data_IF_481739228961
#
_entry.id   IF_481739228961
#
_cell.length_a   1.000
_cell.length_b   1.000
_cell.length_c   1.000
_cell.angle_alpha   90.00
_cell.angle_beta   90.00
_cell.angle_gamma   90.00
#
_symmetry.space_group_name_H-M   'P 1'
#
loop_
_entity.id
_entity.type
_entity.pdbx_description
1 polymer ?
#
# COMPACT_ATOMS: atom_id res chain seq x y z
N UNK A 1 17.43 11.64 -16.72
CA UNK A 1 17.17 10.69 -15.27
C UNK A 1 16.20 10.08 -15.44
N UNK A 2 16.52 8.72 -14.86
CA UNK A 2 15.71 7.89 -14.87
C UNK A 2 14.87 7.72 -13.42
N UNK A 3 13.18 7.93 -13.61
CA UNK A 3 12.27 8.24 -12.51
C UNK A 3 11.87 6.93 -12.24
N UNK A 4 12.24 6.64 -10.76
CA UNK A 4 11.75 5.37 -10.25
C UNK A 4 10.27 5.57 -10.01
N UNK A 5 9.60 4.76 -11.36
CA UNK A 5 8.53 4.55 -11.47
C UNK A 5 8.09 2.79 -11.16
N UNK A 6 6.34 2.56 -10.53
CA UNK A 6 6.05 1.28 -10.25
C UNK A 6 4.22 1.71 -10.98
N UNK A 7 4.10 0.76 -11.66
CA UNK A 7 2.60 0.83 -12.40
C UNK A 7 2.42 2.37 -13.24
N UNK A 8 3.63 3.09 -13.36
CA UNK A 8 3.53 4.13 -14.25
C UNK A 8 3.84 5.34 -13.13
N UNK A 9 3.29 5.25 -11.89
CA UNK A 9 3.47 6.47 -11.14
C UNK A 9 4.76 6.35 -9.99
N UNK A 10 5.54 7.89 -10.40
CA UNK A 10 6.77 7.82 -9.76
C UNK A 10 6.52 7.72 -7.82
N UNK A 11 7.57 7.19 -7.87
CA UNK A 11 7.99 6.97 -6.12
C UNK A 11 8.28 8.41 -6.02
N UNK A 12 7.60 8.57 -4.26
CA UNK A 12 8.07 9.39 -3.75
C UNK A 12 9.19 9.91 -3.27
N UNK A 13 9.92 10.61 -3.71
CA UNK A 13 11.83 11.29 -3.97
C UNK A 13 12.20 10.84 -2.14
N UNK A 14 11.68 10.79 -1.54
CA UNK A 14 11.89 10.44 0.15
C UNK A 14 12.12 8.91 0.14
N UNK A 15 10.98 7.91 -0.25
CA UNK A 15 11.01 7.04 -0.56
C UNK A 15 12.45 6.18 -1.31
N UNK A 16 12.75 7.14 -2.44
CA UNK A 16 13.46 6.96 -2.92
C UNK A 16 15.17 7.06 -2.99
N UNK A 17 15.36 8.05 -1.29
CA UNK A 17 16.18 8.05 -1.01
C UNK A 17 16.48 7.10 0.44
N UNK A 18 15.03 6.77 1.17
CA UNK A 18 15.35 5.47 1.98
C UNK A 18 15.78 4.28 1.90
N UNK A 19 15.25 3.80 0.46
CA UNK A 19 15.84 2.87 -0.17
C UNK A 19 17.32 2.87 -0.21
N UNK A 20 18.05 3.91 -0.85
CA UNK A 20 19.52 3.91 -1.18
C UNK A 20 19.99 3.99 -0.38
N UNK A 21 19.88 4.65 0.92
CA UNK A 21 20.29 4.59 2.18
C UNK A 21 19.79 3.08 3.38
N UNK A 22 19.45 2.36 2.42
CA UNK A 22 19.17 1.01 3.49
C UNK A 22 18.33 1.12 4.94
N UNK A 23 17.39 2.35 5.15
CA UNK A 23 16.89 2.59 6.08
C UNK A 23 15.02 2.51 5.79
N UNK A 24 14.66 2.05 4.36
CA UNK A 24 13.22 1.73 4.31
C UNK A 24 13.14 0.01 4.75
N UNK A 25 12.96 0.06 6.31
CA UNK A 25 12.74 -1.07 7.10
C UNK A 25 11.77 -1.09 8.05
N UNK A 26 11.24 -2.15 8.51
CA UNK A 26 10.23 -2.65 9.27
C UNK A 26 10.50 -1.56 11.13
N UNK A 27 10.28 -0.76 11.49
CA UNK A 27 10.47 0.25 12.71
C UNK A 27 10.72 -0.61 13.52
N UNK A 28 9.74 -1.84 13.97
CA UNK A 28 9.07 -2.80 15.49
C UNK A 28 7.82 -2.65 15.29
N UNK A 29 7.23 -3.97 16.02
CA UNK A 29 5.76 -4.35 16.11
C UNK A 29 5.06 -3.27 16.30
N UNK A 30 5.27 -2.40 17.69
CA UNK A 30 4.99 -1.15 18.93
C UNK A 30 4.58 -0.27 17.72
N UNK A 31 5.33 0.62 17.14
CA UNK A 31 5.28 1.64 16.17
C UNK A 31 4.47 1.52 15.26
N UNK A 32 4.63 0.12 14.61
CA UNK A 32 3.84 -0.20 14.06
C UNK A 32 2.07 -0.39 14.06
N UNK A 33 1.60 -0.90 15.15
CA UNK A 33 0.61 -1.08 15.82
C UNK A 33 0.04 0.60 16.19
N UNK A 34 0.94 1.16 16.69
CA UNK A 34 0.44 2.70 16.99
C UNK A 34 -0.24 3.48 15.79
N UNK A 35 0.61 2.96 14.48
CA UNK A 35 0.42 3.82 13.20
C UNK A 35 -0.50 3.34 12.52
N UNK A 36 -0.56 2.11 12.53
CA UNK A 36 -1.56 1.32 11.71
C UNK A 36 -2.28 0.39 12.81
N UNK A 37 -3.21 0.93 13.94
CA UNK A 37 -3.57 -0.44 14.57
C UNK A 37 -4.36 -1.16 14.66
N UNK A 38 -5.55 -1.28 13.56
CA UNK A 38 -6.13 -2.46 12.84
C UNK A 38 -5.87 -3.40 12.03
N UNK A 39 -4.25 -3.08 11.84
CA UNK A 39 -3.75 -4.36 11.39
C UNK A 39 -3.22 -4.82 12.14
N UNK A 40 -3.50 -6.49 12.57
CA UNK A 40 -2.54 -7.13 13.92
C UNK A 40 -1.49 -8.16 13.30
N UNK A 41 -1.62 -8.18 12.09
CA UNK A 41 -0.71 -9.35 11.46
C UNK A 41 0.69 -9.08 11.23
N UNK A 42 1.50 -9.55 11.32
CA UNK A 42 2.97 -9.14 10.34
C UNK A 42 2.86 -8.26 8.98
N UNK A 43 3.81 -7.21 8.82
CA UNK A 43 3.64 -6.57 7.99
C UNK A 43 4.83 -6.72 7.30
N UNK A 44 5.25 -6.49 6.00
CA UNK A 44 6.28 -6.61 5.68
C UNK A 44 6.93 -5.30 4.31
N UNK A 45 7.87 -4.74 5.20
CA UNK A 45 8.53 -3.46 4.03
C UNK A 45 9.17 -4.22 3.02
N UNK A 46 7.97 -3.44 1.61
CA UNK A 46 8.84 -3.92 0.65
C UNK A 46 9.71 -3.88 0.14
N UNK A 47 11.07 -4.53 -0.52
CA UNK A 47 12.48 -3.82 -0.21
C UNK A 47 12.83 -3.23 -1.37
N UNK A 48 12.25 -3.14 -2.26
CA UNK A 48 12.25 -2.80 -3.90
C UNK A 48 11.62 -2.64 -4.44
N UNK A 49 11.19 -1.52 -5.74
CA UNK A 49 10.78 -1.36 -6.79
C UNK A 49 10.48 -2.60 -7.59
N UNK A 50 10.87 -3.69 -7.53
CA UNK A 50 10.50 -4.94 -7.73
C UNK A 50 9.69 -5.59 -7.38
N UNK A 51 9.73 -5.82 -6.31
CA UNK A 51 8.89 -6.20 -4.80
C UNK A 51 7.73 -5.27 -4.97
N UNK A 52 7.50 -3.92 -5.37
CA UNK A 52 6.58 -2.84 -5.46
C UNK A 52 6.18 -3.13 -6.16
N UNK A 53 6.34 -3.06 -7.62
CA UNK A 53 5.92 -3.34 -8.92
C UNK A 53 5.35 -5.36 -9.37
N UNK A 54 5.86 -5.75 -8.22
CA UNK A 54 5.07 -7.55 -8.58
C UNK A 54 3.77 -7.04 -7.59
N UNK A 55 4.18 -6.62 -5.91
CA UNK A 55 2.54 -6.91 -5.04
C UNK A 55 1.76 -5.60 -5.72
N UNK A 56 1.99 -4.70 -6.76
CA UNK A 56 0.85 -3.58 -7.16
C UNK A 56 0.65 -3.61 -8.68
N UNK A 57 0.86 -4.54 -9.38
CA UNK A 57 0.58 -5.31 -10.83
C UNK A 57 -1.05 -6.00 -10.84
N UNK A 58 -1.69 -4.87 -10.63
CA UNK A 58 -3.01 -5.73 -10.96
C UNK A 58 -3.59 -5.88 -12.08
N UNK A 59 -2.91 -6.04 -13.45
CA UNK A 59 -3.06 -6.15 -14.18
C UNK A 59 -3.04 -7.75 -14.77
N UNK A 60 -2.03 -8.21 -14.31
CA UNK A 60 -1.79 -10.16 -13.83
C UNK A 60 -2.47 -10.56 -13.16
N UNK A 61 -3.54 -10.33 -12.47
CA UNK A 61 -4.40 -10.66 -11.75
C UNK A 61 -5.88 -10.52 -12.49
N UNK A 62 -6.15 -10.12 -13.46
CA UNK A 62 -7.43 -10.26 -14.33
C UNK A 62 -7.35 -11.66 -15.36
N UNK A 63 -6.16 -12.06 -15.34
CA UNK A 63 -6.51 -13.44 -16.39
C UNK A 63 -6.55 -14.63 -15.52
N UNK A 64 -6.29 -14.50 -14.10
CA UNK A 64 -6.41 -15.75 -13.52
C UNK A 64 -7.50 -15.23 -12.26
N UNK A 65 -8.53 -16.29 -12.06
CA UNK A 65 -9.65 -16.15 -11.36
C UNK A 65 -9.41 -16.07 -10.06
N UNK A 66 -8.25 -16.43 -9.33
CA UNK A 66 -8.03 -16.26 -8.07
C UNK A 66 -7.39 -15.10 -7.75
N UNK A 67 -6.64 -14.47 -8.65
CA UNK A 67 -6.30 -13.28 -8.42
C UNK A 67 -7.12 -12.40 -8.74
N UNK A 68 -8.14 -12.31 -9.59
CA UNK A 68 -9.51 -11.42 -9.97
C UNK A 68 -10.11 -11.36 -8.41
N UNK A 69 -10.19 -12.15 -7.64
CA UNK A 69 -10.77 -12.15 -6.70
C UNK A 69 -10.02 -11.26 -5.56
N UNK A 70 -8.63 -11.39 -5.53
CA UNK A 70 -7.89 -10.62 -4.74
C UNK A 70 -8.01 -9.30 -4.92
N UNK A 71 -8.17 -8.48 -6.12
CA UNK A 71 -8.15 -7.49 -6.86
C UNK A 71 -9.77 -7.30 -6.64
N UNK A 72 -10.91 -7.73 -6.51
CA UNK A 72 -12.06 -6.92 -5.97
C UNK A 72 -11.71 -6.65 -4.37
N UNK A 73 -10.98 -7.39 -4.41
CA UNK A 73 -10.94 -7.44 -2.03
C UNK A 73 -10.09 -6.09 -2.31
N UNK A 74 -8.62 -6.28 -2.45
CA UNK A 74 -8.21 -5.08 -2.82
C UNK A 74 -8.51 -3.68 -2.95
N UNK A 75 -9.69 -3.81 -3.73
CA UNK A 75 -10.42 -2.08 -4.09
C UNK A 75 -11.63 -1.81 -3.08
N UNK A 76 -11.43 -3.28 -2.05
CA UNK A 76 -12.22 -3.03 -1.16
C UNK A 76 -13.85 -2.36 -1.45
N UNK A 77 -14.55 -2.49 -2.50
CA UNK A 77 -15.64 -2.66 -2.82
C UNK A 77 -16.08 -3.33 -4.11
N UNK A 78 -17.19 -3.65 -3.96
CA UNK A 78 -17.79 -4.97 -5.29
C UNK A 78 -17.92 -4.14 -6.15
N UNK A 79 -17.46 -2.63 -6.15
CA UNK A 79 -17.78 -2.11 -7.40
C UNK A 79 -16.80 -1.81 -8.26
N UNK A 80 -16.94 -2.21 -9.41
CA UNK A 80 -16.21 -1.43 -10.07
C UNK A 80 -15.69 -0.37 -11.25
N UNK A 81 -16.98 0.65 -10.19
CA UNK A 81 -16.90 1.67 -10.72
C UNK A 81 -15.56 2.65 -9.57
N UNK A 82 -14.63 3.27 -10.13
CA UNK A 82 -14.12 4.39 -9.58
C UNK A 82 -14.66 5.49 -8.41
N UNK A 83 -14.16 5.15 -7.24
CA UNK A 83 -14.94 5.54 -5.74
C UNK A 83 -13.91 6.17 -4.88
N UNK A 84 -14.67 7.04 -4.44
CA UNK A 84 -13.41 7.47 -3.19
C UNK A 84 -13.24 6.43 -1.86
N UNK A 85 -12.40 6.92 -0.51
CA UNK A 85 -12.48 5.80 0.22
C UNK A 85 -13.91 5.05 0.91
N UNK A 86 -13.97 4.46 1.55
CA UNK A 86 -13.06 3.07 1.36
C UNK A 86 -12.73 2.55 0.10
N UNK A 87 -12.84 2.54 -0.75
CA UNK A 87 -12.60 2.05 -1.84
C UNK A 87 -10.96 2.63 -2.54
N UNK A 88 -10.19 1.57 -2.88
CA UNK A 88 -8.91 2.17 -3.72
C UNK A 88 -8.84 1.51 -4.45
N UNK A 89 -8.50 2.74 -5.51
CA UNK A 89 -7.85 2.68 -7.28
C UNK A 89 -6.65 2.30 -6.99
N UNK A 90 -6.75 0.82 -7.78
CA UNK A 90 -5.58 -0.14 -7.67
C UNK A 90 -4.43 0.58 -8.37
N UNK A 91 -5.15 1.10 -9.74
CA UNK A 91 -4.56 1.71 -10.75
C UNK A 91 -3.37 3.07 -10.51
N UNK A 92 -3.94 3.46 -9.18
CA UNK A 92 -4.01 4.91 -8.80
C UNK A 92 -2.66 4.67 -7.80
N UNK A 93 -2.03 3.18 -7.44
CA UNK A 93 -1.55 2.90 -5.94
C UNK A 93 -0.75 1.97 -6.15
N UNK A 94 0.28 2.36 -4.88
CA UNK A 94 1.47 1.37 -4.97
C UNK A 94 1.53 0.82 -3.81
N UNK A 95 1.57 -0.47 -3.69
CA UNK A 95 1.84 -1.13 -2.17
C UNK A 95 3.24 -1.02 -2.05
N UNK A 96 3.42 -0.72 -0.51
CA UNK A 96 4.71 -0.39 -0.04
C UNK A 96 4.61 -1.02 1.43
N UNK A 97 3.96 -2.04 1.90
CA UNK A 97 4.23 -2.90 2.61
C UNK A 97 2.98 -3.67 2.73
N UNK A 98 3.51 -5.38 2.76
CA UNK A 98 2.48 -6.32 2.38
C UNK A 98 2.41 -7.19 4.29
N UNK A 99 0.97 -8.32 3.64
CA UNK A 99 1.59 -8.50 4.49
C UNK A 99 2.23 -10.21 4.99
N UNK A 100 2.69 -10.45 6.06
CA UNK A 100 4.01 -11.86 5.91
C UNK A 100 3.27 -12.84 5.66
N UNK A 101 1.61 -13.12 5.56
CA UNK A 101 1.20 -14.48 5.21
C UNK A 101 1.26 -14.28 3.98
N UNK A 102 1.10 -15.59 3.20
CA UNK A 102 0.36 -15.77 1.89
C UNK A 102 -1.32 -15.74 2.12
N UNK A 103 -1.74 -15.16 1.30
CA UNK A 103 -3.30 -15.42 1.47
C UNK A 103 -4.48 -14.15 1.93
N UNK A 104 -3.43 -13.54 2.98
CA UNK A 104 -3.75 -12.32 3.91
C UNK A 104 -3.81 -11.14 2.84
N UNK A 105 -4.78 -10.83 2.88
CA UNK A 105 -5.43 -8.86 1.52
C UNK A 105 -4.95 -8.39 2.41
N UNK A 106 -4.03 -8.32 3.61
CA UNK A 106 -3.92 -7.25 4.05
C UNK A 106 -2.35 -6.64 3.40
N UNK A 107 -2.37 -5.10 3.10
CA UNK A 107 -1.55 -4.20 3.37
C UNK A 107 -1.37 -2.69 2.99
N UNK A 108 -0.63 -2.02 2.96
CA UNK A 108 -0.32 -0.11 3.35
C UNK A 108 -0.28 -0.29 1.33
N UNK A 109 -0.53 1.15 0.99
CA UNK A 109 -0.58 1.32 -0.45
C UNK A 109 -0.63 3.04 -0.37
N UNK A 110 0.16 3.27 -1.03
CA UNK A 110 0.61 5.33 -1.79
C UNK A 110 -0.67 5.11 -2.71
N UNK A 111 -1.61 6.21 -1.91
CA UNK A 111 -2.64 6.50 -2.93
C UNK A 111 -2.79 7.74 -3.89
N UNK A 112 -2.19 7.74 -5.05
CA UNK A 112 -1.85 8.79 -5.88
C UNK A 112 -3.76 9.36 -6.16
N UNK A 113 -4.04 9.47 -5.75
CA UNK A 113 -5.08 10.46 -6.04
C UNK A 113 -5.44 11.69 -5.81
N UNK A 114 -4.44 11.83 -4.44
CA UNK A 114 -4.59 12.98 -3.68
C UNK A 114 -3.41 13.83 -4.20
N UNK A 115 -2.00 13.14 -4.41
CA UNK A 115 -1.16 14.06 -5.08
C UNK A 115 0.37 12.88 -5.14
N UNK A 116 0.58 13.06 -6.74
CA UNK A 116 1.51 12.63 -7.20
C UNK A 116 2.97 12.80 -6.74
N UNK A 117 3.47 13.37 -6.02
CA UNK A 117 4.56 13.54 -5.01
C UNK A 117 5.08 12.98 -3.90
N UNK A 118 3.66 13.94 -3.06
CA UNK A 118 3.71 13.18 -1.55
C UNK A 118 2.07 12.19 -1.56
N UNK A 119 1.89 11.32 -1.99
CA UNK A 119 0.59 10.66 -2.32
C UNK A 119 0.31 10.15 -0.45
N UNK A 120 -1.25 10.01 -0.15
CA UNK A 120 -1.41 9.78 1.18
C UNK A 120 -1.13 8.27 1.44
N UNK A 121 -1.14 7.95 2.81
CA UNK A 121 -0.73 6.40 3.03
C UNK A 121 -2.19 5.74 3.30
N UNK A 122 -2.60 4.53 2.68
CA UNK A 122 -3.62 3.91 3.46
C UNK A 122 -3.39 2.45 3.72
N UNK A 123 -4.43 1.74 4.39
CA UNK A 123 -4.16 0.94 5.12
C UNK A 123 -5.23 -0.28 4.80
N UNK A 124 -5.57 -1.26 4.53
CA UNK A 124 -6.76 -1.97 4.70
C UNK A 124 -7.16 -2.07 5.97
N UNK A 125 -8.18 -2.61 6.06
CA UNK A 125 -9.18 -2.81 7.36
C UNK A 125 -10.30 -4.11 7.19
N UNK A 126 -9.90 -4.84 7.60
CA UNK A 126 -10.88 -6.35 7.88
C UNK A 126 -11.47 -6.05 9.01
N UNK A 127 -11.53 -5.62 10.15
CA UNK A 127 -11.83 -6.16 11.54
C UNK A 127 -12.65 -5.01 12.01
N UNK A 128 -13.16 -4.27 11.12
CA UNK A 128 -13.85 -3.62 11.43
C UNK A 128 -15.39 -3.70 10.94
N UNK A 129 -15.62 -4.47 9.65
CA UNK A 129 -16.81 -4.70 8.80
C UNK A 129 -16.73 -6.10 8.54
N UNK A 130 -15.68 -7.17 8.36
CA UNK A 130 -15.54 -8.08 8.04
C UNK A 130 -15.86 -7.90 6.26
N UNK A 131 -15.66 -7.39 6.12
CA UNK A 131 -14.70 -6.45 4.26
C UNK A 131 -13.70 -5.53 4.19
N UNK A 132 -13.15 -5.74 3.15
CA UNK A 132 -11.76 -4.63 3.18
C UNK A 132 -12.27 -3.38 2.76
N UNK A 133 -12.22 -2.41 3.41
CA UNK A 133 -11.98 -1.11 3.83
C UNK A 133 -10.98 -0.68 3.79
N UNK A 134 -10.72 0.28 2.85
CA UNK A 134 -9.19 0.82 2.97
C UNK A 134 -9.77 1.92 3.77
N UNK A 135 -8.49 2.25 4.93
CA UNK A 135 -8.61 3.62 5.68
C UNK A 135 -7.11 4.36 5.17
N UNK A 136 -7.55 5.64 5.17
CA UNK A 136 -6.19 6.40 5.55
C UNK A 136 -5.77 6.44 6.92
N UNK A 137 -4.39 5.75 6.73
CA UNK A 137 -3.16 6.25 7.69
C UNK A 137 -2.98 7.68 8.09
N UNK A 138 -2.10 8.13 7.09
CA UNK A 138 -1.54 9.85 6.79
C UNK A 138 -2.27 10.55 6.20
N UNK A 139 -1.86 11.34 5.86
CA UNK A 139 -2.34 12.60 4.54
C UNK A 139 -1.20 12.69 3.52
N UNK A 140 -0.50 11.97 4.24
CA UNK A 140 1.13 12.52 3.30
C UNK A 140 1.95 11.29 3.26
N UNK A 141 2.50 10.48 2.85
CA UNK A 141 4.14 9.62 2.78
C UNK A 141 5.04 10.33 3.64
N UNK A 142 5.63 11.77 3.25
CA UNK A 142 6.37 11.83 4.58
C UNK A 142 5.87 12.10 5.93
N UNK A 143 4.49 12.24 6.13
CA UNK A 143 4.12 12.36 7.21
C UNK A 143 3.89 10.81 8.37
N UNK A 144 3.56 9.79 7.21
CA UNK A 144 3.89 8.33 7.40
C UNK A 144 5.33 7.51 7.96
N UNK A 145 6.02 8.33 7.03
CA UNK A 145 7.46 8.18 7.68
C UNK A 145 8.26 8.57 8.73
N UNK A 146 7.50 10.18 8.98
CA UNK A 146 7.86 10.52 10.41
C UNK A 146 7.42 9.95 11.52
N UNK A 147 6.15 9.28 11.20
CA UNK A 147 5.17 8.84 12.28
C UNK A 147 6.23 7.25 12.89
N UNK A 148 6.98 6.23 11.65
CA UNK A 148 7.44 5.35 12.06
C UNK A 148 9.05 5.53 12.51
N UNK A 149 9.48 7.23 12.37
CA UNK A 149 10.68 7.47 12.71
C UNK A 149 11.61 6.96 11.98
N UNK A 150 11.57 6.92 10.61
CA UNK A 150 12.66 6.83 9.56
C UNK A 150 13.27 7.74 8.95
#
# INVERSE_FOLDING_TARGET
VTRALVNGLPLPSLLVDLLAAHRWCHPGDAILQTVVPWIKDPLVFLPSLKEMAIASQWELFIEDPDFAAFIHYARGAQSVTPMELPWLDVEQAIFILSSQWPGDDQGVALDYRTSRTDPRVLASDWETTHACLWREVTPTFSAFVQQLGL
#
